data_IF_437107293870
#
_entry.id   IF_437107293870
#
_cell.length_a   1.000
_cell.length_b   1.000
_cell.length_c   1.000
_cell.angle_alpha   90.00
_cell.angle_beta   90.00
_cell.angle_gamma   90.00
#
_symmetry.space_group_name_H-M   'P 1'
#
loop_
_entity.id
_entity.type
_entity.pdbx_description
1 polymer ?
#
# COMPACT_ATOMS: atom_id res chain seq x y z
N UNK A 1 0.60 9.45 17.76
CA UNK A 1 1.49 8.59 17.05
C UNK A 1 0.05 7.47 16.90
N UNK A 2 -0.09 6.91 15.73
CA UNK A 2 -0.88 5.61 14.91
C UNK A 2 -0.53 4.66 16.36
N UNK A 3 -1.54 3.95 16.75
CA UNK A 3 -1.30 2.55 17.29
C UNK A 3 -0.97 1.99 16.74
N UNK A 4 -1.11 1.13 15.68
CA UNK A 4 -0.95 0.30 14.81
C UNK A 4 -0.08 0.99 13.30
N UNK A 5 0.68 -0.14 12.85
CA UNK A 5 1.59 0.56 11.61
C UNK A 5 1.18 -0.74 10.58
N UNK A 6 -0.03 -0.75 9.65
CA UNK A 6 0.31 -1.39 8.82
C UNK A 6 1.19 -1.59 7.59
N UNK A 7 1.68 -2.56 7.31
CA UNK A 7 3.07 -2.69 6.50
C UNK A 7 2.99 -3.76 5.00
N UNK A 8 2.50 -3.20 4.09
CA UNK A 8 2.50 -4.59 2.84
C UNK A 8 3.99 -3.68 1.84
N UNK A 9 4.46 -4.99 1.73
CA UNK A 9 5.41 -5.08 0.73
C UNK A 9 4.52 -5.71 -0.84
N UNK A 10 4.89 -5.26 -1.80
CA UNK A 10 4.70 -5.31 -3.04
C UNK A 10 5.21 -5.41 -4.05
N UNK A 11 5.39 -6.30 -5.00
CA UNK A 11 5.85 -6.60 -6.01
C UNK A 11 5.37 -7.26 -7.00
N UNK A 12 4.42 -6.53 -8.28
CA UNK A 12 4.16 -6.83 -9.30
C UNK A 12 2.76 -7.63 -8.79
N UNK A 13 1.70 -6.82 -8.03
CA UNK A 13 0.97 -7.15 -7.58
C UNK A 13 -0.54 -6.75 -7.75
N UNK A 14 -0.23 -6.56 -9.34
CA UNK A 14 -1.57 -5.78 -9.76
C UNK A 14 -3.04 -6.14 -9.92
N UNK A 15 -3.26 -7.49 -9.89
CA UNK A 15 -4.57 -8.83 -9.58
C UNK A 15 -5.20 -8.51 -8.44
N UNK A 16 -4.13 -7.89 -7.17
CA UNK A 16 -5.03 -8.37 -5.82
C UNK A 16 -4.94 -6.99 -4.86
N UNK A 17 -3.86 -6.15 -5.66
CA UNK A 17 -3.31 -4.84 -4.25
C UNK A 17 -4.21 -3.97 -4.11
N UNK A 18 -5.56 -3.54 -5.31
CA UNK A 18 -7.19 -2.85 -4.97
C UNK A 18 -7.53 -3.57 -3.82
N UNK A 19 -7.88 -4.91 -3.86
CA UNK A 19 -8.82 -5.34 -2.49
C UNK A 19 -8.19 -5.21 -1.94
N UNK A 20 -6.87 -5.69 -1.48
CA UNK A 20 -5.32 -5.61 -0.24
C UNK A 20 -6.13 -4.02 0.15
N UNK A 21 -5.52 -3.11 -0.73
CA UNK A 21 -5.28 -1.58 -0.16
C UNK A 21 -7.05 -1.33 0.52
N UNK A 22 -7.88 -1.45 -0.59
CA UNK A 22 -8.95 -0.86 -0.20
C UNK A 22 -9.74 -1.56 1.38
N UNK A 23 -9.31 -2.97 1.56
CA UNK A 23 -9.53 -3.90 3.12
C UNK A 23 -9.14 -3.18 4.10
N UNK A 24 -7.91 -2.73 4.30
CA UNK A 24 -7.19 -2.22 5.09
C UNK A 24 -7.52 -0.32 5.43
N UNK A 25 -8.06 0.04 4.38
CA UNK A 25 -8.46 1.18 4.15
C UNK A 25 -9.76 1.55 5.25
N UNK A 26 -10.41 0.29 4.97
CA UNK A 26 -12.15 0.28 5.45
C UNK A 26 -12.23 -0.60 6.52
N UNK A 27 -11.11 -0.79 7.80
CA UNK A 27 -10.98 -1.48 8.85
C UNK A 27 -11.91 -0.62 9.89
N UNK A 28 -12.79 -1.07 10.51
CA UNK A 28 -13.86 -0.60 11.64
C UNK A 28 -12.34 0.44 12.56
N UNK A 29 -11.41 -0.12 13.00
CA UNK A 29 -10.49 0.49 13.79
C UNK A 29 -9.55 1.56 12.67
N UNK A 30 -9.84 3.10 13.49
CA UNK A 30 -8.92 3.84 12.21
C UNK A 30 -7.77 4.61 13.07
N UNK A 31 -7.11 4.50 14.11
CA UNK A 31 -6.27 4.70 14.55
C UNK A 31 -5.15 3.88 14.00
N UNK A 32 -4.53 3.85 12.73
CA UNK A 32 -3.23 3.25 12.38
C UNK A 32 -2.84 4.29 11.27
N UNK A 33 -2.00 4.22 10.95
CA UNK A 33 -0.99 4.31 9.44
C UNK A 33 -0.86 2.73 8.71
N UNK A 34 -0.75 3.24 7.25
CA UNK A 34 -0.40 2.18 6.81
C UNK A 34 0.13 2.44 5.10
N UNK A 35 1.64 1.52 5.44
CA UNK A 35 3.06 1.99 4.51
C UNK A 35 3.09 0.69 3.77
N UNK A 36 3.07 1.12 2.18
CA UNK A 36 3.25 -0.01 1.53
C UNK A 36 4.74 0.18 0.88
N UNK A 37 5.60 -0.64 0.60
CA UNK A 37 6.30 -0.56 -0.14
C UNK A 37 6.48 -1.04 -1.46
N UNK A 38 6.40 -0.45 -2.19
CA UNK A 38 6.42 -0.93 -3.79
C UNK A 38 8.09 -1.08 -4.43
N UNK A 39 8.82 -2.09 -4.61
CA UNK A 39 9.78 -2.89 -4.88
C UNK A 39 10.22 -3.73 -6.00
N UNK A 40 10.08 -1.54 -6.76
CA UNK A 40 10.13 -1.47 -8.40
C UNK A 40 9.70 -2.36 -9.19
N UNK A 41 8.27 -2.40 -8.84
CA UNK A 41 7.01 -3.29 -9.64
C UNK A 41 7.25 -2.53 -11.16
N UNK A 42 7.23 -3.40 -12.09
CA UNK A 42 7.19 -3.25 -13.65
C UNK A 42 5.54 -3.31 -14.00
N UNK A 43 4.70 -4.18 -13.12
CA UNK A 43 3.41 -4.07 -13.94
C UNK A 43 2.35 -2.69 -13.50
N UNK A 44 1.13 -2.82 -13.72
CA UNK A 44 -0.02 -2.13 -12.68
C UNK A 44 0.01 -1.76 -11.48
N UNK A 45 0.90 -1.91 -10.91
CA UNK A 45 1.17 -1.60 -9.24
C UNK A 45 1.05 -0.29 -8.88
N UNK A 46 2.14 0.25 -9.47
CA UNK A 46 2.68 1.29 -9.29
C UNK A 46 1.49 2.66 -9.73
N UNK A 47 0.37 2.31 -11.04
CA UNK A 47 -0.57 2.97 -11.51
C UNK A 47 -1.84 3.10 -10.61
N UNK A 48 -1.84 1.65 -9.90
CA UNK A 48 -3.08 1.71 -8.65
C UNK A 48 -2.73 1.98 -7.58
N UNK A 49 -1.76 2.26 -7.14
CA UNK A 49 -1.18 3.07 -5.92
C UNK A 49 -1.00 4.46 -5.81
N UNK A 50 -1.24 5.13 -7.04
CA UNK A 50 -1.35 6.41 -6.96
C UNK A 50 -2.94 6.77 -7.21
N UNK A 51 -3.93 5.94 -7.21
CA UNK A 51 -5.06 6.39 -7.25
C UNK A 51 -6.05 6.84 -5.61
N UNK A 52 -4.93 6.27 -4.91
CA UNK A 52 -5.17 6.41 -3.24
C UNK A 52 -4.69 7.56 -2.87
N UNK A 53 -6.05 8.60 -2.17
CA UNK A 53 -5.55 9.83 -1.51
C UNK A 53 -5.41 9.66 -0.11
N UNK A 54 -5.89 8.89 0.36
CA UNK A 54 -6.03 8.70 2.03
C UNK A 54 -4.88 9.15 2.70
N UNK A 55 -4.98 9.95 3.46
CA UNK A 55 -4.17 10.37 4.67
C UNK A 55 -3.33 9.70 5.22
N UNK A 56 -3.71 8.56 5.69
CA UNK A 56 -3.47 7.45 6.41
C UNK A 56 -2.86 6.56 5.61
N UNK A 57 -2.54 6.55 4.47
CA UNK A 57 -1.25 5.81 3.35
C UNK A 57 -0.34 6.39 3.19
N UNK A 58 0.87 5.66 3.03
CA UNK A 58 2.49 6.47 3.12
C UNK A 58 2.87 5.54 1.86
N UNK A 59 3.01 5.41 0.58
CA UNK A 59 3.86 4.80 -0.20
C UNK A 59 5.07 5.08 -0.69
N UNK A 60 6.22 3.77 -0.21
CA UNK A 60 7.36 4.28 -0.48
C UNK A 60 7.94 3.65 -2.24
N UNK A 61 8.39 3.74 -3.16
CA UNK A 61 9.03 3.20 -4.10
C UNK A 61 10.70 3.17 -4.18
N UNK A 62 10.88 1.82 -3.99
CA UNK A 62 12.83 1.62 -4.19
C UNK A 62 12.97 0.69 -5.52
N UNK A 63 13.91 0.91 -5.90
CA UNK A 63 14.31 -0.38 -6.97
C UNK A 63 14.47 -1.56 -6.43
N UNK A 64 13.56 -2.42 -7.19
CA UNK A 64 13.77 -4.22 -6.80
C UNK A 64 15.19 -4.72 -6.36
N UNK A 65 14.56 -5.06 -4.86
CA UNK A 65 16.21 -5.54 -3.95
C UNK A 65 16.16 -7.26 -3.90
N UNK A 66 15.40 -7.80 -4.58
CA UNK A 66 15.33 -9.50 -4.84
C UNK A 66 14.30 -9.70 -3.67
#
# INVERSE_FOLDING_TARGET
>A
MPQVSVVTSVYNGEEYLEECVDSILNQTFQNFEYIILNNGSTDGTARILQRYTDPRLRIIHQENLG
#
